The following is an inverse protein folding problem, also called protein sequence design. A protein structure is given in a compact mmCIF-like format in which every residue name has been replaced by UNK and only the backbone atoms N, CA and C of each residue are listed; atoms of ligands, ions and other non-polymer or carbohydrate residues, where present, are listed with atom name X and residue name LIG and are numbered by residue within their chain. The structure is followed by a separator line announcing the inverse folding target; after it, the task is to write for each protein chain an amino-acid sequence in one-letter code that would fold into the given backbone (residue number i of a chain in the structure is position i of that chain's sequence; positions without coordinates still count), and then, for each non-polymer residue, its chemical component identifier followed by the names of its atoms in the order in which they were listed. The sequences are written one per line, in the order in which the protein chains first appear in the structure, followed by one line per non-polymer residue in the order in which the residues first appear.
data_IF_716530727108
#
_entry.id   IF_716530727108
#
_cell.length_a   1.000
_cell.length_b   1.000
_cell.length_c   1.000
_cell.angle_alpha   90.00
_cell.angle_beta   90.00
_cell.angle_gamma   90.00
#
_symmetry.space_group_name_H-M   'P 1'
#
loop_
_entity.id
_entity.type
_entity.pdbx_description
1 polymer ?
#
# COMPACT_ATOMS: atom_id res chain seq x y z
N UNK A 1 -1.29 -7.77 -12.86
CA UNK A 1 -1.03 -8.76 -12.61
C UNK A 1 -0.87 -9.66 -11.55
N UNK A 2 -1.70 -10.13 -10.30
CA UNK A 2 -2.52 -10.46 -8.98
C UNK A 2 -3.66 -12.07 -9.87
N UNK A 3 -3.87 -11.52 -11.29
CA UNK A 3 -4.53 -12.38 -12.17
C UNK A 3 -3.99 -13.52 -13.10
N UNK A 4 -2.55 -13.01 -13.28
CA UNK A 4 -1.58 -13.89 -13.99
C UNK A 4 -0.79 -14.70 -13.25
N UNK A 5 -0.49 -14.46 -11.82
CA UNK A 5 -0.28 -15.35 -10.67
C UNK A 5 -0.86 -16.35 -10.33
N UNK A 6 -2.58 -16.52 -10.73
CA UNK A 6 -3.23 -17.08 -9.84
C UNK A 6 -2.83 -18.24 -10.32
N UNK A 7 -3.01 -19.41 -9.95
CA UNK A 7 -2.86 -20.72 -10.03
C UNK A 7 -1.55 -20.94 -10.42
N UNK A 8 -0.37 -20.12 -10.49
CA UNK A 8 1.02 -20.38 -10.95
C UNK A 8 1.64 -20.37 -9.27
N UNK A 9 2.83 -21.85 -9.84
CA UNK A 9 3.46 -22.02 -8.63
C UNK A 9 4.88 -20.49 -8.46
N UNK A 10 4.30 -19.71 -7.25
CA UNK A 10 4.74 -18.80 -6.91
C UNK A 10 6.61 -19.02 -6.43
N UNK A 11 6.53 -20.40 -6.01
CA UNK A 11 8.31 -20.29 -5.54
C UNK A 11 9.02 -21.10 -6.65
N UNK A 12 7.93 -21.56 -7.65
CA UNK A 12 8.80 -21.69 -9.20
C UNK A 12 9.24 -19.96 -9.70
N UNK A 13 8.15 -19.45 -9.68
CA UNK A 13 8.60 -17.92 -10.18
C UNK A 13 9.63 -17.19 -9.29
N UNK A 14 9.82 -17.33 -8.05
CA UNK A 14 11.09 -16.89 -7.28
C UNK A 14 11.90 -17.19 -7.51
N UNK A 15 11.89 -18.74 -7.97
CA UNK A 15 13.41 -19.21 -8.05
C UNK A 15 14.27 -18.59 -9.54
N UNK A 16 13.19 -18.82 -10.72
CA UNK A 16 13.39 -18.47 -11.71
C UNK A 16 13.65 -16.82 -12.07
N UNK A 17 13.50 -15.66 -11.11
CA UNK A 17 13.88 -14.39 -10.82
C UNK A 17 14.94 -14.52 -10.37
N UNK A 18 15.30 -15.03 -9.12
CA UNK A 18 16.55 -15.09 -8.50
C UNK A 18 17.37 -15.66 -9.12
N UNK A 19 17.55 -16.74 -10.55
CA UNK A 19 18.51 -17.27 -11.57
C UNK A 19 18.87 -16.32 -12.09
N UNK A 20 17.99 -15.16 -12.67
CA UNK A 20 17.48 -14.49 -14.12
C UNK A 20 18.47 -12.94 -13.12
N UNK A 21 18.85 -13.20 -11.75
CA UNK A 21 19.35 -11.64 -11.23
C UNK A 21 18.57 -10.95 -10.95
N UNK A 22 17.23 -11.08 -11.02
CA UNK A 22 16.13 -9.84 -10.70
C UNK A 22 15.35 -9.86 -9.45
N UNK A 23 15.59 -8.60 -8.94
CA UNK A 23 15.04 -8.33 -7.55
C UNK A 23 13.12 -7.59 -7.92
N UNK A 24 12.54 -8.46 -6.90
CA UNK A 24 11.36 -7.39 -6.94
C UNK A 24 11.29 -6.60 -5.95
N UNK A 25 11.18 -5.18 -6.69
CA UNK A 25 11.15 -4.14 -6.07
C UNK A 25 10.32 -3.97 -5.31
N UNK A 26 8.76 -4.36 -5.87
CA UNK A 26 7.56 -4.34 -4.78
C UNK A 26 6.19 -4.72 -5.59
N UNK A 27 5.50 -6.04 -4.50
CA UNK A 27 4.42 -6.03 -5.30
C UNK A 27 3.46 -5.16 -5.31
N UNK A 28 2.53 -4.78 -6.16
CA UNK A 28 1.58 -3.76 -6.20
C UNK A 28 0.71 -4.89 -7.01
N UNK A 29 -1.21 -4.63 -6.91
CA UNK A 29 -1.60 -3.76 -6.50
C UNK A 29 -2.80 -4.33 -5.61
N UNK A 30 -3.17 -3.42 -3.98
CA UNK A 30 -3.58 -3.78 -3.10
C UNK A 30 -5.09 -3.87 -3.35
N UNK A 31 -6.25 -4.72 -2.80
CA UNK A 31 -7.20 -4.46 -2.85
C UNK A 31 -7.98 -3.26 -2.00
N UNK A 32 -9.06 -2.36 -2.31
CA UNK A 32 -9.19 -1.41 -1.50
C UNK A 32 -10.09 -1.78 -0.33
N UNK A 33 -9.24 -0.92 0.91
CA UNK A 33 -9.99 -1.00 1.92
C UNK A 33 -11.39 -0.52 2.37
N UNK A 34 -12.04 0.71 1.77
CA UNK A 34 -12.77 1.03 1.49
C UNK A 34 -14.22 0.69 1.02
N UNK A 35 -15.35 0.34 1.62
CA UNK A 35 -16.15 -0.75 1.19
C UNK A 35 -17.53 -0.40 1.95
N UNK A 36 -18.79 -0.30 1.83
CA UNK A 36 -20.21 -0.19 2.23
C UNK A 36 -20.45 -1.13 3.16
N UNK A 37 -19.87 -2.02 3.50
CA UNK A 37 -20.19 -3.15 4.43
C UNK A 37 -19.24 -3.26 5.26
N UNK A 38 -19.12 -4.18 6.44
CA UNK A 38 -17.92 -5.03 7.15
C UNK A 38 -17.64 -5.78 6.60
N UNK A 39 -18.58 -6.48 6.02
CA UNK A 39 -18.29 -7.61 5.68
C UNK A 39 -17.16 -7.95 4.16
N UNK A 40 -17.54 -6.87 3.36
CA UNK A 40 -17.04 -6.37 2.32
C UNK A 40 -15.24 -5.88 2.82
N UNK A 41 -15.51 -4.76 3.61
CA UNK A 41 -14.02 -4.42 4.30
C UNK A 41 -13.26 -6.15 5.02
N UNK A 42 -13.86 -6.64 5.11
CA UNK A 42 -12.70 -8.22 5.96
C UNK A 42 -12.54 -8.50 5.00
N UNK A 43 -12.98 -8.83 3.87
CA UNK A 43 -12.61 -9.99 2.23
C UNK A 43 -11.61 -8.78 2.01
N UNK A 44 -11.74 -7.06 2.15
CA UNK A 44 -10.74 -7.15 1.71
C UNK A 44 -9.12 -7.07 2.32
N UNK A 45 -9.29 -6.82 3.77
CA UNK A 45 -8.18 -7.41 4.50
C UNK A 45 -7.70 -8.77 4.51
N UNK A 46 -8.63 -9.53 4.31
CA UNK A 46 -8.04 -11.08 3.95
C UNK A 46 -7.28 -11.27 2.44
N UNK A 47 -7.65 -10.39 1.82
CA UNK A 47 -7.00 -10.64 0.28
C UNK A 47 -6.08 -9.83 0.55
N UNK A 48 -5.80 -8.97 1.23
CA UNK A 48 -4.45 -8.12 1.23
C UNK A 48 -3.38 -8.69 1.77
N UNK A 49 -3.76 -9.94 3.01
CA UNK A 49 -3.23 -10.83 3.89
C UNK A 49 -2.43 -11.82 2.67
N UNK A 50 -3.72 -12.77 1.73
CA UNK A 50 -3.05 -12.99 1.07
C UNK A 50 -1.93 -12.62 -0.05
N UNK A 51 -2.10 -11.51 -0.49
CA UNK A 51 -1.19 -10.52 -1.34
C UNK A 51 0.17 -10.39 -0.28
N UNK A 52 0.20 -10.20 1.14
CA UNK A 52 1.42 -9.98 1.40
C UNK A 52 2.38 -11.80 1.81
N UNK A 53 1.39 -12.32 1.79
CA UNK A 53 2.18 -13.73 1.72
C UNK A 53 2.66 -14.09 0.20
N UNK A 54 2.08 -13.70 -0.76
CA UNK A 54 2.65 -13.72 -2.12
C UNK A 54 3.80 -12.91 -2.59
N UNK A 55 4.10 -12.07 -1.93
CA UNK A 55 4.93 -10.75 -1.74
C UNK A 55 6.04 -11.61 -0.67
N UNK A 56 5.77 -12.27 0.06
CA UNK A 56 7.37 -12.72 0.79
C UNK A 56 7.62 -13.85 0.09
N UNK A 57 6.77 -14.78 -0.70
CA UNK A 57 7.15 -15.76 -1.48
C UNK A 57 7.60 -15.42 -2.52
N UNK A 58 7.79 -14.42 -3.12
CA UNK A 58 8.66 -13.59 -4.46
C UNK A 58 9.47 -12.41 -4.00
N UNK A 59 9.80 -12.73 -2.79
CA UNK A 59 10.87 -11.80 -2.14
C UNK A 59 10.81 -10.42 -2.10
N UNK A 60 9.70 -9.56 -2.50
CA UNK A 60 9.18 -8.41 -2.68
C UNK A 60 9.69 -7.57 -1.61
N UNK A 61 10.27 -6.42 -2.03
CA UNK A 61 11.11 -5.73 -1.08
C UNK A 61 9.96 -4.87 -0.41
N UNK A 62 8.85 -4.50 -0.82
CA UNK A 62 7.74 -3.86 -0.28
C UNK A 62 6.30 -4.05 -0.73
N UNK A 63 5.06 -4.53 -0.25
CA UNK A 63 3.63 -4.11 -0.89
C UNK A 63 2.93 -3.29 -0.76
N UNK A 64 2.60 -2.79 -1.74
CA UNK A 64 2.53 -1.07 -2.20
C UNK A 64 0.71 -1.29 -2.15
N UNK A 65 0.46 -0.53 -1.77
CA UNK A 65 -1.31 -0.04 -1.06
C UNK A 65 -1.28 1.21 -1.73
N UNK A 66 -2.58 0.74 -2.39
CA UNK A 66 -3.43 1.83 -3.08
C UNK A 66 -5.12 1.90 -2.10
N UNK A 67 -5.40 2.16 -1.83
CA UNK A 67 -6.15 2.22 -0.39
C UNK A 67 -7.72 2.21 -0.66
N UNK A 68 -7.97 2.59 -1.94
CA UNK A 68 -9.80 2.83 -1.95
C UNK A 68 -10.32 4.46 -1.87
N UNK A 69 -10.80 4.69 -2.97
CA UNK A 69 -11.60 6.29 -2.72
C UNK A 69 -12.48 5.92 -2.35
N UNK A 70 -13.40 6.61 -1.94
CA UNK A 70 -15.12 6.91 -1.37
C UNK A 70 -15.76 5.36 -1.39
N UNK A 71 -16.47 4.68 -0.58
CA UNK A 71 -17.78 3.77 -0.76
C UNK A 71 -18.93 4.07 -1.32
N UNK A 72 -19.44 3.06 -1.79
CA UNK A 72 -20.35 3.86 -3.00
C UNK A 72 -21.38 3.77 -2.23
N UNK A 73 -21.91 5.41 -2.73
CA UNK A 73 -23.13 5.79 -1.74
C UNK A 73 -23.56 6.26 -0.77
N UNK A 74 -21.45 6.94 -0.90
CA UNK A 74 -21.49 7.98 0.31
C UNK A 74 -20.12 8.93 -0.02
N UNK A 75 -20.28 10.24 0.27
CA UNK A 75 -19.21 11.21 -0.26
C UNK A 75 -18.43 11.20 1.27
N UNK A 76 -18.30 10.80 2.24
CA UNK A 76 -17.64 10.76 3.65
C UNK A 76 -16.26 10.54 3.11
N UNK A 77 -15.47 11.59 2.86
CA UNK A 77 -13.91 11.04 2.87
C UNK A 77 -13.34 10.82 4.10
N UNK A 78 -14.07 11.60 5.12
CA UNK A 78 -13.76 11.65 6.62
C UNK A 78 -13.86 9.97 6.74
N UNK A 79 -14.74 9.09 7.44
CA UNK A 79 -14.92 7.94 6.80
C UNK A 79 -14.41 7.16 6.38
N UNK A 80 -14.05 7.07 4.72
CA UNK A 80 -13.54 6.19 3.94
C UNK A 80 -11.98 6.49 4.35
N UNK A 81 -11.41 7.61 5.18
CA UNK A 81 -9.94 7.43 5.54
C UNK A 81 -9.94 6.82 6.78
N UNK A 82 -11.03 6.44 7.81
CA UNK A 82 -10.77 5.59 8.99
C UNK A 82 -11.05 4.32 9.10
N UNK A 83 -11.56 3.96 7.47
CA UNK A 83 -12.09 2.32 6.99
C UNK A 83 -10.46 2.18 6.43
N UNK A 84 -9.88 2.90 5.97
CA UNK A 84 -8.50 2.57 5.35
C UNK A 84 -7.68 2.46 6.51
N UNK A 85 -7.92 3.31 7.55
CA UNK A 85 -6.51 3.15 8.61
C UNK A 85 -7.38 1.68 9.76
N UNK A 86 -7.90 1.71 9.89
CA UNK A 86 -8.81 0.74 10.57
C UNK A 86 -8.24 -0.87 9.59
N UNK A 87 -8.01 -0.82 8.18
CA UNK A 87 -7.86 -1.73 7.51
C UNK A 87 -6.35 -2.48 7.79
N UNK A 88 -4.92 -1.17 8.01
CA UNK A 88 -3.75 -1.04 7.36
C UNK A 88 -3.39 -1.72 9.25
N UNK A 89 -4.41 -1.08 10.62
CA UNK A 89 -3.71 -1.28 11.38
C UNK A 89 -4.21 -2.98 11.44
N UNK A 90 -4.90 -3.42 10.95
CA UNK A 90 -5.45 -5.08 11.28
C UNK A 90 -4.18 -5.85 10.32
N UNK A 91 -3.77 -5.21 9.06
CA UNK A 91 -2.79 -5.88 8.49
C UNK A 91 -1.34 -5.81 8.98
N UNK A 92 -0.93 -4.75 9.58
CA UNK A 92 0.47 -4.50 10.02
C UNK A 92 1.02 -5.41 10.92
N UNK A 93 0.20 -6.64 11.71
CA UNK A 93 0.79 -7.72 12.65
C UNK A 93 0.86 -8.45 11.39
N UNK A 94 0.24 -9.04 10.12
CA UNK A 94 1.08 -10.20 9.06
C UNK A 94 1.64 -9.38 8.77
N UNK A 95 1.66 -8.59 7.51
CA UNK A 95 3.33 -7.34 7.72
C UNK A 95 4.59 -8.10 8.27
N UNK A 96 4.73 -7.38 9.52
CA UNK A 96 5.75 -7.98 10.49
C UNK A 96 6.24 -9.34 10.35
N UNK A 97 5.25 -10.40 10.19
CA UNK A 97 5.42 -11.75 10.35
C UNK A 97 5.93 -12.44 9.35
N UNK A 98 5.47 -11.94 8.12
CA UNK A 98 6.19 -12.23 6.72
C UNK A 98 6.95 -11.37 6.40
N UNK A 99 7.68 -10.47 7.30
CA UNK A 99 9.10 -9.79 7.01
C UNK A 99 8.71 -9.06 5.43
N UNK A 100 7.83 -8.16 4.67
CA UNK A 100 6.93 -7.83 3.70
C UNK A 100 6.44 -6.41 4.46
N UNK A 101 7.47 -5.02 4.35
CA UNK A 101 6.87 -4.25 4.76
C UNK A 101 5.49 -3.38 3.83
N UNK A 102 5.04 -2.12 4.36
CA UNK A 102 3.50 -1.88 3.58
C UNK A 102 4.28 -0.55 3.39
N UNK A 103 3.96 -0.33 1.62
CA UNK A 103 4.49 1.16 1.37
C UNK A 103 2.77 1.67 0.75
N UNK A 104 2.68 2.79 1.49
CA UNK A 104 1.09 3.39 1.01
C UNK A 104 1.37 4.75 0.16
N UNK A 105 1.11 4.32 -1.12
CA UNK A 105 1.05 4.94 -2.45
C UNK A 105 -0.49 6.84 -2.20
N UNK A 106 0.13 7.71 -2.17
CA UNK A 106 -0.55 8.53 -2.16
C UNK A 106 -1.06 8.64 -3.81
N UNK A 107 -2.46 9.12 -4.08
CA UNK A 107 -2.43 9.29 -5.46
C UNK A 107 -3.12 10.16 -5.70
N UNK A 108 -2.65 11.06 -6.77
CA UNK A 108 -3.47 12.48 -7.65
C UNK A 108 -4.68 12.54 -7.03
N UNK A 109 -5.19 13.97 -6.17
CA UNK A 109 -6.42 14.24 -6.09
C UNK A 109 -7.81 13.71 -6.99
N UNK A 110 -7.30 14.19 -8.13
CA UNK A 110 -8.36 14.05 -9.07
C UNK A 110 -8.94 12.24 -9.55
N UNK A 111 -8.15 11.28 -8.54
CA UNK A 111 -8.41 10.41 -8.39
C UNK A 111 -9.36 10.02 -6.55
N UNK A 112 -9.34 10.84 -6.01
CA UNK A 112 -9.90 10.91 -4.76
C UNK A 112 -11.22 10.28 -4.52
N UNK A 113 -12.46 10.20 -5.42
CA UNK A 113 -13.56 9.47 -5.22
C UNK A 113 -13.77 8.15 -5.67
N UNK A 114 -12.71 7.23 -6.54
CA UNK A 114 -12.89 6.44 -7.15
C UNK A 114 -11.71 5.50 -6.86
N UNK A 115 -10.25 5.85 -6.68
CA UNK A 115 -8.82 4.96 -6.61
C UNK A 115 -8.46 5.17 -5.04
N UNK A 116 -8.14 6.09 -4.28
CA UNK A 116 -7.38 6.75 -3.59
C UNK A 116 -7.85 7.83 -2.65
N UNK A 117 -8.27 7.84 -1.13
CA UNK A 117 -8.79 8.81 -0.45
C UNK A 117 -7.76 9.42 0.26
N UNK A 118 -6.04 9.26 0.28
CA UNK A 118 -5.16 9.23 0.57
C UNK A 118 -4.38 9.92 -0.75
N UNK A 119 -4.14 11.06 -0.87
CA UNK A 119 -3.84 11.91 -1.63
C UNK A 119 -2.65 13.11 -1.63
N UNK A 120 -2.17 12.51 -0.55
CA UNK A 120 -0.56 14.05 -0.58
C UNK A 120 0.35 13.10 0.54
N UNK A 121 1.49 13.17 0.00
CA UNK A 121 2.97 12.77 1.10
C UNK A 121 2.67 12.87 2.87
N UNK A 122 2.39 14.12 2.77
CA UNK A 122 1.57 14.70 3.92
C UNK A 122 1.16 13.88 4.82
N UNK A 123 -0.01 13.49 4.28
CA UNK A 123 -1.14 12.75 4.55
C UNK A 123 -0.69 11.25 4.98
N UNK A 124 0.20 10.30 3.89
CA UNK A 124 0.82 9.33 4.81
C UNK A 124 1.67 9.06 5.13
N UNK A 125 2.46 10.13 5.49
CA UNK A 125 3.66 9.98 6.60
C UNK A 125 2.23 10.24 8.08
N UNK A 126 1.69 10.97 8.05
CA UNK A 126 0.82 11.36 9.32
C UNK A 126 -0.25 10.12 9.75
N UNK A 127 0.06 9.17 8.66
CA UNK A 127 -0.67 7.68 9.10
C UNK A 127 0.60 6.78 9.36
N UNK A 128 1.64 6.99 9.13
CA UNK A 128 3.07 6.19 9.37
C UNK A 128 2.73 6.39 10.66
N UNK A 129 3.21 7.84 11.57
CA UNK A 129 3.49 8.44 12.39
C UNK A 129 2.23 7.59 13.51
N UNK A 130 0.60 7.80 13.35
CA UNK A 130 -0.15 6.98 13.64
C UNK A 130 -0.45 5.82 14.21
N UNK A 131 -0.11 4.99 12.93
CA UNK A 131 -0.15 3.63 12.63
C UNK A 131 1.04 2.44 13.75
N UNK A 132 2.60 3.33 13.14
CA UNK A 132 3.68 2.49 13.23
C UNK A 132 4.34 3.79 13.65
N UNK A 133 4.67 4.36 14.84
CA UNK A 133 5.37 5.25 15.78
C UNK A 133 6.33 5.28 15.98
N UNK A 134 6.96 4.06 16.26
CA UNK A 134 8.51 3.37 16.30
C UNK A 134 8.69 2.74 14.88
N UNK A 135 8.20 2.64 13.87
CA UNK A 135 8.69 2.52 12.80
C UNK A 135 8.81 0.69 13.09
N UNK A 136 8.31 0.04 14.20
CA UNK A 136 8.39 -1.44 14.21
C UNK A 136 7.96 -2.48 13.33
N UNK A 137 6.66 -2.16 12.55
CA UNK A 137 6.18 -2.80 11.22
C UNK A 137 6.80 -2.46 9.95
N UNK A 138 7.10 -1.61 9.92
CA UNK A 138 7.71 -1.07 8.74
C UNK A 138 7.11 -0.47 7.53
N UNK A 139 6.18 0.40 8.18
CA UNK A 139 4.89 1.26 7.81
C UNK A 139 5.66 2.19 7.20
N UNK A 140 5.65 2.52 5.62
CA UNK A 140 6.25 3.88 4.70
C UNK A 140 5.41 4.06 3.48
N UNK A 141 5.91 5.05 3.20
CA UNK A 141 5.24 5.50 1.89
C UNK A 141 5.96 5.07 0.21
N UNK A 142 5.32 4.81 -0.50
CA UNK A 142 5.85 5.18 -1.94
C UNK A 142 5.21 6.79 -2.45
N UNK A 143 6.90 6.58 -3.45
CA UNK A 143 7.02 8.58 -3.93
C UNK A 143 6.88 8.64 -5.57
N UNK A 144 5.49 8.29 -6.20
CA UNK A 144 5.28 8.59 -7.26
C UNK A 144 5.01 9.77 -7.84
N UNK A 145 5.84 9.90 -8.70
CA UNK A 145 6.01 11.28 -9.54
C UNK A 145 4.99 11.95 -10.05
N UNK A 146 4.02 11.02 -10.68
CA UNK A 146 2.44 11.08 -11.35
C UNK A 146 1.89 11.70 -10.34
N UNK A 147 1.59 10.94 -9.19
CA UNK A 147 0.88 11.00 -8.29
C UNK A 147 0.88 12.97 -7.57
N UNK A 148 2.18 13.05 -7.14
CA UNK A 148 2.54 13.74 -6.06
C UNK A 148 3.21 15.50 -6.01
N UNK A 149 4.02 15.29 -7.86
CA UNK A 149 4.62 16.59 -8.78
C UNK A 149 3.63 17.85 -8.19
N UNK A 150 2.23 17.63 -7.64
CA UNK A 150 1.48 18.93 -7.50
C UNK A 150 1.60 19.33 -6.12
N UNK A 151 1.80 18.86 -5.48
CA UNK A 151 1.63 18.69 -3.93
C UNK A 151 3.27 20.23 -3.44
N UNK A 152 2.28 21.48 -3.21
CA UNK A 152 3.34 22.86 -2.89
C UNK A 152 4.59 21.80 -1.70
N UNK A 153 3.85 21.39 -0.85
CA UNK A 153 4.50 20.61 0.30
C UNK A 153 5.86 19.05 -0.28
N UNK A 154 5.85 19.11 -1.40
CA UNK A 154 6.33 17.66 -1.49
C UNK A 154 7.76 17.83 -1.26
N UNK A 155 8.85 18.47 -1.38
CA UNK A 155 10.02 18.43 -1.18
C UNK A 155 10.09 18.59 0.82
N UNK A 156 9.29 18.94 1.31
CA UNK A 156 9.30 18.93 2.67
C UNK A 156 9.44 17.57 3.51
N UNK A 157 8.01 17.14 2.50
CA UNK A 157 7.58 16.09 3.08
C UNK A 157 8.86 14.81 2.54
N UNK A 158 9.56 14.50 1.13
CA UNK A 158 10.19 13.73 1.15
C UNK A 158 11.85 13.87 2.20
N UNK A 159 12.16 14.87 2.68
CA UNK A 159 12.68 15.26 3.68
C UNK A 159 12.13 14.45 4.78
N UNK A 160 11.22 14.69 5.20
CA UNK A 160 10.60 14.07 6.18
C UNK A 160 10.32 12.87 6.33
N UNK A 161 9.90 12.04 5.14
CA UNK A 161 9.90 11.38 5.19
C UNK A 161 10.88 10.03 5.18
N UNK A 162 12.02 10.29 5.07
CA UNK A 162 13.25 9.65 4.91
C UNK A 162 13.19 8.41 4.89
N UNK A 163 13.86 7.93 5.67
CA UNK A 163 13.75 6.09 5.76
C UNK A 163 13.02 5.66 5.29
N UNK A 164 11.52 6.26 5.41
CA UNK A 164 10.02 5.76 5.13
C UNK A 164 10.00 5.41 3.88
N UNK A 165 10.70 5.92 3.04
CA UNK A 165 10.37 6.06 1.67
C UNK A 165 11.35 4.62 1.38
N UNK A 166 9.78 3.79 1.05
CA UNK A 166 10.22 2.65 0.40
C UNK A 166 10.70 2.11 -1.33
N UNK A 167 9.49 2.93 -1.55
CA UNK A 167 9.65 2.71 -3.11
C UNK A 167 9.76 4.13 -3.86
N UNK A 168 9.60 4.08 -4.96
CA UNK A 168 10.10 5.58 -6.06
C UNK A 168 9.43 4.84 -7.45
N UNK A 169 8.39 5.34 -8.02
CA UNK A 169 8.09 4.81 -8.87
C UNK A 169 8.19 6.78 -10.06
N UNK A 170 8.04 6.40 -11.28
CA UNK A 170 7.93 7.39 -12.55
C UNK A 170 6.99 6.78 -13.50
N UNK A 171 6.01 6.99 -13.24
CA UNK A 171 4.58 6.29 -14.31
C UNK A 171 4.46 7.62 -14.89
#
# INVERSE_FOLDING_TARGET
WRRELQGEDLQQIARQLAASNINVSGLCRSTYYTAPTLAERKLAIDDNRRALDDAAVLNAACYMQVVGGLPMGTKDLYEAREQVKQGIRQLLPHSKDVGVPIALEPLHPMTAADRSCLCTLRQALDWCDELDPDGEFGLGVAVDVYHVWWDPDLASQILRAGKRILAFHVS
#
